data_IF_382109828609
#
_entry.id   IF_382109828609
#
_cell.length_a   1.000
_cell.length_b   1.000
_cell.length_c   1.000
_cell.angle_alpha   90.00
_cell.angle_beta   90.00
_cell.angle_gamma   90.00
#
_symmetry.space_group_name_H-M   'P 1'
#
loop_
_entity.id
_entity.type
_entity.pdbx_description
1 polymer ?
#
# COMPACT_ATOMS: atom_id res chain seq x y z
N UNK A 1 0.00 -16.49 14.06
CA UNK A 1 -0.18 -18.14 14.92
C UNK A 1 -0.46 -19.26 14.29
N UNK A 2 -1.49 -18.93 13.99
CA UNK A 2 -2.57 -20.43 12.86
C UNK A 2 -1.57 -20.51 11.84
N UNK A 3 -1.06 -19.72 10.76
CA UNK A 3 -0.29 -20.06 9.85
C UNK A 3 1.23 -20.41 9.90
N UNK A 4 1.46 -20.34 11.33
CA UNK A 4 3.15 -20.93 11.49
C UNK A 4 3.12 -22.47 12.08
N UNK A 5 1.75 -22.51 12.81
CA UNK A 5 1.59 -23.77 13.17
C UNK A 5 1.28 -24.89 11.89
N UNK A 6 0.45 -24.28 11.35
CA UNK A 6 -0.06 -25.25 9.71
C UNK A 6 2.20 -25.41 9.01
N UNK A 7 2.57 -24.58 9.30
CA UNK A 7 4.30 -24.48 8.26
C UNK A 7 4.84 -25.70 8.78
N UNK A 8 4.96 -26.28 10.25
CA UNK A 8 5.58 -27.18 10.97
C UNK A 8 4.87 -28.53 10.42
N UNK A 9 3.83 -28.42 9.93
CA UNK A 9 3.26 -30.19 9.14
C UNK A 9 3.77 -30.14 7.82
N UNK A 10 3.81 -29.51 7.06
CA UNK A 10 3.53 -29.34 5.85
C UNK A 10 5.42 -29.06 5.11
N UNK A 11 5.80 -28.15 5.67
CA UNK A 11 7.08 -27.81 5.37
C UNK A 11 6.71 -27.29 3.70
N UNK A 12 5.62 -26.69 3.54
CA UNK A 12 5.80 -25.70 1.61
C UNK A 12 6.98 -25.19 1.93
N UNK A 13 8.33 -24.94 0.71
CA UNK A 13 9.34 -24.16 0.96
C UNK A 13 9.55 -22.35 0.66
N UNK A 14 7.63 -21.96 0.42
CA UNK A 14 7.30 -20.88 0.41
C UNK A 14 6.71 -20.23 1.41
N UNK A 15 7.00 -20.35 1.98
CA UNK A 15 6.20 -19.86 3.84
C UNK A 15 7.19 -19.54 4.68
N UNK A 16 8.44 -19.58 4.53
CA UNK A 16 9.50 -18.35 4.97
C UNK A 16 9.03 -17.18 5.10
N UNK A 17 9.03 -16.62 3.95
CA UNK A 17 8.59 -15.24 3.54
C UNK A 17 7.04 -14.23 3.56
N UNK A 18 6.21 -15.38 3.16
CA UNK A 18 5.09 -14.89 2.96
C UNK A 18 4.49 -14.33 4.26
N UNK A 19 4.63 -14.79 5.78
CA UNK A 19 3.83 -13.62 6.74
C UNK A 19 4.50 -12.28 6.56
N UNK A 20 5.58 -12.27 6.44
CA UNK A 20 6.17 -10.92 6.48
C UNK A 20 5.49 -9.85 5.19
N UNK A 21 5.42 -10.96 3.87
CA UNK A 21 4.82 -9.60 2.75
C UNK A 21 3.07 -9.57 3.08
N UNK A 22 2.38 -10.51 3.78
CA UNK A 22 1.36 -9.80 4.25
C UNK A 22 1.31 -8.92 5.38
N UNK A 23 2.23 -8.78 6.33
CA UNK A 23 2.60 -7.90 7.08
C UNK A 23 2.72 -6.71 6.41
N UNK A 24 3.94 -6.96 5.83
CA UNK A 24 4.39 -5.40 5.36
C UNK A 24 3.60 -4.79 4.13
N UNK A 25 3.10 -5.51 3.27
CA UNK A 25 2.36 -4.99 2.03
C UNK A 25 1.36 -5.26 2.18
N UNK A 26 0.44 -6.51 3.04
CA UNK A 26 -1.14 -6.17 3.29
C UNK A 26 -1.27 -4.90 4.45
N UNK A 27 -0.57 -5.23 5.16
CA UNK A 27 -1.31 -4.69 6.49
C UNK A 27 -0.59 -2.88 6.31
N UNK A 28 0.70 -2.52 6.53
CA UNK A 28 1.35 -1.57 6.37
C UNK A 28 1.53 -1.21 5.03
N UNK A 29 1.30 -1.77 3.63
CA UNK A 29 1.13 -0.99 2.43
C UNK A 29 -0.14 -0.49 1.90
N UNK A 30 -1.36 -0.99 2.61
CA UNK A 30 -2.35 -0.69 2.90
C UNK A 30 -2.84 0.94 3.86
N UNK A 31 -1.98 0.89 4.79
CA UNK A 31 -2.33 1.41 5.78
C UNK A 31 -1.98 2.67 5.72
N UNK A 32 -0.22 2.71 5.05
CA UNK A 32 0.95 3.65 4.90
C UNK A 32 -0.09 4.83 3.69
N UNK A 33 -0.60 4.92 2.72
CA UNK A 33 -1.04 5.75 1.65
C UNK A 33 -2.31 6.31 2.53
N UNK A 34 -3.51 5.56 3.08
CA UNK A 34 -4.47 6.45 4.01
C UNK A 34 -3.86 7.33 4.84
N UNK A 35 -2.84 6.57 5.66
CA UNK A 35 -2.45 7.41 6.95
C UNK A 35 -1.85 9.37 6.37
N UNK A 36 -1.06 8.89 5.20
CA UNK A 36 -0.33 9.84 4.56
C UNK A 36 -0.99 11.05 4.00
N UNK A 37 -2.23 10.83 3.56
CA UNK A 37 -3.39 11.42 3.00
C UNK A 37 -4.18 12.29 3.95
N UNK A 38 -4.50 11.00 4.85
CA UNK A 38 -4.77 12.03 6.30
C UNK A 38 -4.00 12.92 6.88
N UNK A 39 -2.37 13.17 7.30
CA UNK A 39 -1.66 13.53 7.95
C UNK A 39 -1.59 14.65 7.55
N UNK A 40 -1.13 14.76 5.77
CA UNK A 40 -0.64 15.75 4.90
C UNK A 40 -2.19 16.70 5.18
N UNK A 41 -3.34 16.48 4.94
CA UNK A 41 -4.37 17.21 4.97
C UNK A 41 -4.60 18.06 6.39
N UNK A 42 -4.50 17.03 7.69
CA UNK A 42 -4.34 17.66 8.87
C UNK A 42 -3.20 18.75 8.92
N UNK A 43 -2.16 18.95 8.28
CA UNK A 43 -0.85 19.43 9.03
C UNK A 43 -0.84 20.72 7.94
N UNK A 44 -1.53 20.88 6.56
CA UNK A 44 -1.81 21.90 5.73
C UNK A 44 -3.00 22.61 5.70
N UNK A 45 -3.64 22.31 7.09
CA UNK A 45 -4.72 23.04 7.00
C UNK A 45 -6.13 22.80 6.45
N UNK A 46 -5.83 21.56 5.36
CA UNK A 46 -7.18 21.19 4.50
C UNK A 46 -8.49 19.99 5.21
N UNK A 47 -9.26 20.20 4.63
CA UNK A 47 -10.05 19.33 5.21
C UNK A 47 -9.96 17.64 4.76
N UNK A 48 -9.55 17.14 5.81
CA UNK A 48 -9.77 15.78 5.67
C UNK A 48 -10.80 15.13 4.98
N UNK A 49 -11.13 15.23 3.81
CA UNK A 49 -11.82 14.19 2.97
C UNK A 49 -10.79 13.47 1.58
N UNK A 50 -11.37 12.20 1.48
CA UNK A 50 -10.90 11.34 0.51
C UNK A 50 -11.93 11.50 -0.59
N UNK A 51 -11.09 12.41 -1.49
CA UNK A 51 -10.84 12.78 -3.13
C UNK A 51 -11.61 11.38 -3.91
N UNK A 52 -11.95 11.13 -4.85
CA UNK A 52 -11.74 10.27 -6.46
C UNK A 52 -10.54 9.98 -6.41
N UNK A 53 -9.49 10.88 -6.15
CA UNK A 53 -8.20 10.31 -6.88
C UNK A 53 -7.39 9.61 -5.77
N UNK A 54 -7.80 10.09 -4.29
CA UNK A 54 -7.26 9.37 -3.75
C UNK A 54 -8.23 7.74 -2.72
N UNK A 55 -9.16 7.98 -3.03
CA UNK A 55 -9.88 6.60 -3.26
C UNK A 55 -9.49 5.76 -4.42
N UNK A 56 -9.29 6.06 -5.62
CA UNK A 56 -8.20 5.23 -7.03
C UNK A 56 -7.09 5.16 -6.14
N UNK A 57 -6.24 5.51 -5.39
CA UNK A 57 -4.72 4.86 -5.23
C UNK A 57 -4.80 3.90 -4.04
N UNK A 58 -5.89 4.41 -3.49
CA UNK A 58 -6.12 3.05 -1.95
C UNK A 58 -6.94 1.86 -3.19
N UNK A 59 -7.90 2.07 -3.76
CA UNK A 59 -7.86 0.86 -5.10
C UNK A 59 -6.95 0.12 -5.10
N UNK A 60 -6.00 0.85 -6.18
CA UNK A 60 -4.63 0.54 -7.05
C UNK A 60 -3.49 -0.07 -6.13
N UNK A 61 -3.80 0.08 -4.46
CA UNK A 61 -2.84 -0.29 -3.53
C UNK A 61 -3.51 -1.55 -3.31
N UNK A 62 -4.73 -2.01 -2.69
CA UNK A 62 -5.42 -3.05 -2.92
C UNK A 62 -5.25 -4.17 -4.07
N UNK A 63 -5.32 -3.56 -5.35
CA UNK A 63 -4.67 -4.25 -6.76
C UNK A 63 -3.34 -5.50 -6.40
N UNK A 64 -2.37 -4.26 -6.28
CA UNK A 64 -1.33 -4.67 -5.49
C UNK A 64 -1.04 -5.72 -4.87
N UNK A 65 -1.71 -5.70 -3.78
CA UNK A 65 -1.74 -6.40 -3.05
C UNK A 65 -2.17 -7.32 -3.34
N UNK A 66 -3.00 -7.84 -3.93
CA UNK A 66 -4.22 -8.97 -4.36
C UNK A 66 -2.93 -10.04 -5.28
N UNK A 67 -2.21 -9.02 -6.40
CA UNK A 67 -1.16 -9.22 -7.20
C UNK A 67 0.00 -10.22 -6.47
N UNK A 68 0.52 -9.59 -5.07
CA UNK A 68 1.86 -10.21 -4.23
C UNK A 68 1.37 -11.17 -3.93
N UNK A 69 -0.07 -11.73 -3.52
CA UNK A 69 -0.19 -12.50 -2.54
C UNK A 69 -1.27 -13.45 -2.45
N UNK A 70 -2.00 -13.10 -3.17
CA UNK A 70 -3.51 -14.06 -3.51
C UNK A 70 -3.09 -14.92 -4.90
N UNK A 71 -2.78 -14.02 -5.78
CA UNK A 71 -2.63 -14.73 -7.56
C UNK A 71 -1.38 -15.38 -7.47
N UNK A 72 -0.52 -15.44 -7.19
CA UNK A 72 0.69 -16.39 -6.29
C UNK A 72 0.63 -17.90 -6.32
N UNK A 73 -0.69 -17.92 -4.85
CA UNK A 73 -1.17 -18.85 -4.74
C UNK A 73 -1.88 -19.94 -5.60
N UNK A 74 -2.30 -19.20 -6.61
CA UNK A 74 -3.36 -19.64 -7.55
C UNK A 74 -2.97 -20.03 -8.98
N UNK A 75 -1.51 -19.28 -9.13
CA UNK A 75 -0.73 -19.42 -10.53
C UNK A 75 0.37 -18.79 -9.95
N UNK A 76 1.31 -20.47 -9.20
CA UNK A 76 3.16 -20.07 -9.41
C UNK A 76 3.36 -19.64 -10.24
N UNK A 77 3.57 -20.65 -11.37
CA UNK A 77 4.20 -20.57 -12.49
C UNK A 77 4.78 -18.88 -13.35
N UNK A 78 3.76 -18.27 -13.44
CA UNK A 78 4.16 -17.25 -13.66
C UNK A 78 4.60 -15.82 -12.27
N UNK A 79 4.75 -17.06 -11.15
CA UNK A 79 5.46 -15.57 -9.93
C UNK A 79 6.20 -14.47 -10.40
N UNK A 80 7.22 -14.14 -11.03
CA UNK A 80 7.99 -13.45 -11.44
C UNK A 80 7.09 -11.60 -12.00
N UNK A 81 6.08 -12.52 -13.13
CA UNK A 81 4.85 -11.52 -13.73
C UNK A 81 4.16 -10.97 -12.43
N UNK A 82 3.53 -11.46 -11.61
CA UNK A 82 2.94 -11.39 -10.35
C UNK A 82 3.73 -10.14 -10.00
N UNK A 83 4.85 -10.27 -9.47
CA UNK A 83 5.53 -9.80 -8.65
C UNK A 83 5.58 -8.23 -9.55
N UNK A 84 5.97 -7.93 -10.82
CA UNK A 84 6.53 -7.04 -11.55
C UNK A 84 5.06 -6.15 -11.70
N UNK A 85 4.21 -6.95 -11.67
CA UNK A 85 2.42 -5.82 -11.48
C UNK A 85 2.40 -5.58 -10.56
N UNK A 86 2.37 -6.29 -9.07
CA UNK A 86 2.20 -5.59 -7.99
C UNK A 86 3.58 -4.75 -7.46
N UNK A 87 4.70 -4.55 -8.04
CA UNK A 87 5.45 -3.17 -8.00
C UNK A 87 5.05 -2.29 -8.75
N UNK A 88 4.66 -2.73 -10.02
CA UNK A 88 3.83 -1.56 -10.61
C UNK A 88 2.84 -0.47 -10.35
N UNK A 89 1.45 -1.39 -9.39
CA UNK A 89 0.79 -1.08 -8.75
C UNK A 89 1.31 -0.31 -7.38
N UNK A 90 2.29 -0.42 -6.92
CA UNK A 90 2.93 0.27 -5.78
C UNK A 90 3.31 1.36 -6.01
N UNK A 91 4.57 1.74 -6.75
CA UNK A 91 4.65 2.79 -8.02
C UNK A 91 3.81 3.54 -8.15
N UNK A 92 2.91 3.28 -8.68
CA UNK A 92 1.42 4.13 -9.47
C UNK A 92 1.34 4.23 -8.07
N UNK A 93 0.75 4.09 -7.49
CA UNK A 93 0.32 4.58 -6.01
C UNK A 93 1.01 5.69 -5.04
N UNK A 94 2.13 5.19 -5.16
CA UNK A 94 3.23 6.34 -4.23
C UNK A 94 3.40 7.71 -5.26
N UNK A 95 4.01 7.15 -6.50
CA UNK A 95 4.25 8.61 -7.76
C UNK A 95 2.80 9.30 -7.48
N UNK A 96 1.56 8.64 -7.77
CA UNK A 96 0.27 9.87 -7.61
C UNK A 96 0.65 10.59 -6.27
N UNK A 97 0.23 9.66 -5.28
CA UNK A 97 0.50 10.59 -4.16
C UNK A 97 1.82 11.98 -3.83
N UNK A 98 3.08 11.16 -3.96
CA UNK A 98 3.90 12.35 -4.49
C UNK A 98 3.69 13.17 -5.21
N UNK A 99 3.08 12.91 -6.14
CA UNK A 99 2.95 14.82 -7.45
C UNK A 99 1.77 15.14 -7.05
N UNK A 100 1.02 14.40 -6.23
CA UNK A 100 -0.26 15.72 -5.26
C UNK A 100 -0.39 16.15 -4.12
N UNK A 101 0.99 15.50 -2.73
CA UNK A 101 0.97 16.12 -2.17
C UNK A 101 2.08 16.58 -1.14
N UNK A 102 3.72 16.42 -2.50
CA UNK A 102 4.60 17.02 -2.43
C UNK A 102 4.24 18.63 -2.61
N UNK A 103 3.54 19.13 -3.43
CA UNK A 103 3.29 20.13 -3.73
C UNK A 103 2.64 21.10 -2.56
N UNK A 104 2.09 20.32 -1.97
CA UNK A 104 1.09 21.13 -0.26
C UNK A 104 1.73 20.67 0.35
N UNK A 105 2.85 20.40 0.50
CA UNK A 105 3.56 19.95 1.86
C UNK A 105 4.71 21.45 1.25
N UNK A 106 4.93 21.97 0.62
CA UNK A 106 5.72 23.00 0.07
C UNK A 106 5.53 24.05 0.31
N UNK A 107 3.95 24.54 0.32
CA UNK A 107 3.03 25.76 0.67
C UNK A 107 3.16 26.30 1.25
N UNK A 108 2.63 27.67 2.07
CA UNK A 108 1.76 27.36 3.69
C UNK A 108 1.04 27.25 3.81
N UNK A 109 0.34 26.82 4.77
CA UNK A 109 -0.66 26.60 5.21
C UNK A 109 -1.91 27.04 4.89
N UNK A 110 -2.94 26.22 4.24
CA UNK A 110 -4.26 27.01 4.05
C UNK A 110 -5.18 28.09 5.04
N UNK A 111 -4.52 27.28 5.99
CA UNK A 111 -5.49 27.99 7.35
C UNK A 111 -4.92 29.42 7.78
N UNK A 112 -3.53 29.61 7.33
CA UNK A 112 -3.21 31.13 7.94
C UNK A 112 -2.41 30.77 9.16
N UNK A 113 -2.70 29.32 9.53
CA UNK A 113 -1.83 29.51 11.28
C UNK A 113 -0.60 28.83 11.17
N UNK A 114 0.32 30.19 12.26
CA UNK A 114 1.46 28.93 12.42
C UNK A 114 1.66 27.75 12.91
N UNK A 115 2.67 27.05 12.85
CA UNK A 115 2.88 25.57 13.18
C UNK A 115 3.28 25.53 15.10
#
# INVERSE_FOLDING_TARGET
>A
LLLQFLAQIAQPAWIGSLPMHVFTFGAMGLIIPAMLIRIVNGHTGRKVVFDRLDKSVLWIMIAGFVFRIIIPQVDPADYLRWIDLAAACWFACFAILGWRYIPYLLQPRVDGKEH
#
